data_IF_262815253130
#
_entry.id   IF_262815253130
#
_cell.length_a   1.000
_cell.length_b   1.000
_cell.length_c   1.000
_cell.angle_alpha   90.00
_cell.angle_beta   90.00
_cell.angle_gamma   90.00
#
_symmetry.space_group_name_H-M   'P 1'
#
loop_
_entity.id
_entity.type
_entity.pdbx_description
1 polymer ?
#
# COMPACT_ATOMS: atom_id res chain seq x y z
N UNK A 1 -6.47 14.78 8.03
CA UNK A 1 -6.34 13.58 8.24
C UNK A 1 -6.33 13.05 6.65
N UNK A 2 -5.82 12.17 6.28
CA UNK A 2 -5.42 11.65 4.90
C UNK A 2 -5.98 10.09 5.24
N UNK A 3 -6.39 9.78 3.99
CA UNK A 3 -7.16 8.46 3.61
C UNK A 3 -7.05 8.42 1.89
N UNK A 4 -6.41 7.02 1.77
CA UNK A 4 -5.95 6.59 0.26
C UNK A 4 -6.64 5.22 0.12
N UNK A 5 -7.07 5.00 -0.72
CA UNK A 5 -7.53 3.62 -1.15
C UNK A 5 -7.19 3.67 -2.87
N UNK A 6 -6.29 2.63 -3.13
CA UNK A 6 -6.03 1.75 -4.01
C UNK A 6 -6.44 0.73 -4.58
N UNK A 7 -7.03 0.44 -5.99
CA UNK A 7 -7.50 -0.85 -6.98
C UNK A 7 -6.78 -0.75 -8.18
N UNK A 8 -6.28 -2.34 -8.03
CA UNK A 8 -5.74 -2.99 -9.22
C UNK A 8 -7.02 -3.62 -9.71
N UNK A 9 -7.54 -3.62 -11.18
CA UNK A 9 -8.34 -3.98 -11.63
C UNK A 9 -8.30 -5.39 -12.84
N UNK A 10 -8.66 -6.32 -12.79
CA UNK A 10 -8.31 -7.56 -14.17
C UNK A 10 -6.85 -7.35 -14.22
N UNK A 11 -5.95 -7.77 -13.75
CA UNK A 11 -4.93 -8.10 -14.09
C UNK A 11 -4.54 -9.23 -14.34
N UNK A 12 -3.78 -9.57 -15.76
CA UNK A 12 -3.42 -10.83 -16.63
C UNK A 12 -2.20 -11.04 -16.44
N UNK A 13 -1.92 -11.95 -15.72
CA UNK A 13 -0.40 -12.18 -16.05
C UNK A 13 -0.16 -13.75 -15.36
N UNK A 14 0.71 -14.76 -15.94
CA UNK A 14 1.23 -15.73 -15.73
C UNK A 14 2.14 -15.90 -14.41
N UNK A 15 2.00 -16.92 -12.90
CA UNK A 15 2.38 -17.03 -12.02
C UNK A 15 3.90 -16.81 -11.98
N UNK A 16 4.95 -15.58 -11.52
CA UNK A 16 6.27 -15.93 -11.82
C UNK A 16 6.75 -17.54 -11.14
N UNK A 17 6.05 -17.96 -10.13
CA UNK A 17 6.40 -19.30 -9.68
C UNK A 17 6.68 -20.24 -10.86
N UNK A 18 5.47 -20.15 -12.02
CA UNK A 18 5.35 -20.70 -12.96
C UNK A 18 5.85 -20.15 -14.76
N UNK A 19 6.96 -19.66 -14.79
CA UNK A 19 7.23 -19.64 -16.05
C UNK A 19 6.86 -19.89 -17.22
N UNK A 20 5.83 -19.28 -17.91
CA UNK A 20 5.15 -20.13 -18.85
C UNK A 20 3.72 -21.11 -18.63
N UNK A 21 3.73 -21.33 -17.51
CA UNK A 21 1.64 -21.40 -17.07
C UNK A 21 1.38 -20.21 -17.44
N UNK A 22 -0.46 -21.02 -17.38
CA UNK A 22 -1.33 -20.00 -18.02
C UNK A 22 -1.51 -18.93 -17.58
N UNK A 23 -1.66 -17.28 -17.79
CA UNK A 23 -1.89 -16.29 -17.20
C UNK A 23 -3.13 -16.47 -16.51
N UNK A 24 -3.57 -15.74 -15.28
CA UNK A 24 -5.06 -15.79 -14.51
C UNK A 24 -5.27 -14.37 -14.19
N UNK A 25 -6.50 -14.28 -14.15
CA UNK A 25 -6.90 -12.71 -13.93
C UNK A 25 -7.03 -12.81 -12.27
N UNK A 26 -6.56 -11.26 -11.84
CA UNK A 26 -6.87 -11.16 -10.19
C UNK A 26 -6.78 -9.66 -10.14
N UNK A 27 -7.35 -9.32 -8.97
CA UNK A 27 -7.78 -8.04 -8.70
C UNK A 27 -7.26 -7.77 -7.49
N UNK A 28 -6.83 -6.53 -6.88
CA UNK A 28 -6.29 -6.39 -5.58
C UNK A 28 -6.39 -4.98 -5.08
N UNK A 29 -6.53 -4.50 -3.64
CA UNK A 29 -7.20 -3.44 -3.29
C UNK A 29 -6.58 -3.12 -1.38
N UNK A 30 -5.97 -2.20 -1.84
CA UNK A 30 -5.18 -1.76 -0.61
C UNK A 30 -5.93 -0.71 0.37
N UNK A 31 -6.09 -0.29 1.36
CA UNK A 31 -6.41 1.15 1.89
C UNK A 31 -5.20 1.67 2.84
N UNK A 32 -4.80 3.11 3.32
CA UNK A 32 -4.24 3.84 4.16
C UNK A 32 -4.92 4.59 4.99
N UNK A 33 -4.65 5.25 6.19
CA UNK A 33 -5.01 6.03 6.69
C UNK A 33 -3.69 6.70 7.08
N UNK A 34 -3.74 8.28 7.41
CA UNK A 34 -3.17 8.84 8.57
C UNK A 34 -3.49 9.82 8.99
N UNK A 35 -3.27 10.37 10.29
CA UNK A 35 -3.95 11.12 11.24
C UNK A 35 -2.39 11.91 11.66
N UNK A 36 -3.20 13.23 11.90
CA UNK A 36 -1.83 14.19 12.16
C UNK A 36 -2.53 15.37 13.05
N UNK A 37 -1.77 15.97 14.12
CA UNK A 37 -2.16 16.79 14.88
C UNK A 37 -0.86 17.82 15.31
N UNK A 38 -0.98 19.22 14.75
CA UNK A 38 -0.60 20.36 14.48
C UNK A 38 -0.35 21.18 16.25
N UNK A 39 0.32 20.70 17.19
CA UNK A 39 0.71 21.64 18.18
C UNK A 39 0.92 22.75 18.36
N UNK A 40 1.58 23.61 16.89
CA UNK A 40 2.22 24.82 16.97
C UNK A 40 2.28 25.23 14.97
N UNK A 41 2.56 26.16 15.03
CA UNK A 41 2.66 26.91 13.42
C UNK A 41 4.19 26.08 12.96
N UNK A 42 5.05 25.65 13.81
CA UNK A 42 6.62 24.78 13.63
C UNK A 42 6.00 23.33 13.16
N UNK A 43 5.20 23.12 14.78
CA UNK A 43 5.24 21.61 15.06
C UNK A 43 4.16 21.03 14.94
N UNK A 44 4.18 19.67 14.45
CA UNK A 44 3.21 18.79 13.88
C UNK A 44 3.79 17.37 14.08
N UNK A 45 2.90 16.31 14.79
CA UNK A 45 2.82 14.76 14.85
C UNK A 45 2.06 14.32 14.22
N UNK A 46 2.56 13.02 13.50
CA UNK A 46 1.45 12.11 12.47
C UNK A 46 1.76 10.63 13.10
N UNK A 47 0.83 10.13 12.76
CA UNK A 47 1.22 8.66 12.31
C UNK A 47 -0.09 8.40 11.42
N UNK A 48 -0.18 6.77 11.11
CA UNK A 48 -0.71 6.16 9.66
C UNK A 48 -0.41 4.84 10.06
N UNK A 49 -1.49 4.16 9.23
CA UNK A 49 -1.47 2.55 9.12
C UNK A 49 -1.12 2.63 7.34
N UNK A 50 -0.66 2.07 6.99
CA UNK A 50 -0.50 1.81 5.20
C UNK A 50 -1.29 -0.62 5.23
N UNK A 51 -1.75 -0.57 4.32
CA UNK A 51 -2.56 -1.48 4.13
C UNK A 51 -3.11 -2.23 4.79
N UNK A 52 -4.34 -1.51 5.42
CA UNK A 52 -5.37 -1.59 6.55
C UNK A 52 -6.23 -2.80 6.86
N UNK A 53 -6.65 -3.62 5.39
CA UNK A 53 -7.13 -4.85 5.95
C UNK A 53 -6.08 -6.10 5.94
N UNK A 54 -4.60 -5.72 5.70
CA UNK A 54 -3.84 -6.85 5.64
C UNK A 54 -3.50 -7.49 4.13
N UNK A 55 -3.88 -7.13 3.29
CA UNK A 55 -3.89 -7.51 1.89
C UNK A 55 -3.32 -8.11 1.35
N UNK A 56 -3.03 -9.29 0.64
CA UNK A 56 -1.72 -10.31 0.24
C UNK A 56 -1.87 -9.90 -1.17
N UNK A 57 -0.70 -9.30 -2.02
CA UNK A 57 -1.15 -8.80 -3.31
C UNK A 57 -0.86 -10.14 -3.84
N UNK A 58 -1.46 -10.47 -4.97
CA UNK A 58 -1.61 -11.83 -5.49
C UNK A 58 -0.21 -12.20 -6.25
N UNK A 59 0.33 -13.29 -6.80
CA UNK A 59 1.47 -13.98 -6.93
C UNK A 59 1.73 -13.44 -8.50
N UNK A 60 0.85 -13.36 -9.31
CA UNK A 60 0.58 -12.63 -10.79
C UNK A 60 1.15 -11.41 -10.60
N UNK A 61 0.64 -10.54 -9.52
CA UNK A 61 1.05 -8.82 -9.54
C UNK A 61 2.50 -8.94 -9.06
N UNK A 62 3.24 -10.06 -8.24
CA UNK A 62 3.91 -9.71 -7.48
C UNK A 62 5.80 -9.73 -7.77
N UNK A 63 5.94 -10.06 -9.57
CA UNK A 63 7.30 -9.81 -10.15
C UNK A 63 7.10 -8.85 -11.38
N UNK A 64 6.37 -8.19 -11.62
CA UNK A 64 6.34 -7.48 -12.62
C UNK A 64 6.40 -6.11 -12.54
N UNK A 65 7.33 -5.64 -11.22
CA UNK A 65 7.47 -4.33 -10.98
C UNK A 65 6.28 -3.17 -10.60
N UNK A 66 5.30 -4.21 -10.32
CA UNK A 66 4.31 -3.20 -9.35
C UNK A 66 4.21 -3.53 -7.80
N UNK A 67 5.24 -4.10 -7.22
CA UNK A 67 5.25 -3.79 -5.64
C UNK A 67 4.35 -2.74 -5.25
N UNK A 68 2.92 -3.00 -4.90
CA UNK A 68 2.34 -1.58 -4.52
C UNK A 68 2.86 -2.05 -3.32
N UNK A 69 4.11 -1.06 -2.16
CA UNK A 69 4.34 -0.60 -1.25
C UNK A 69 3.43 -0.02 -0.64
N UNK A 70 2.93 -0.87 0.84
CA UNK A 70 3.24 -1.63 1.70
C UNK A 70 2.69 -3.33 1.16
N UNK A 71 3.92 -4.22 0.95
CA UNK A 71 3.28 -5.18 0.39
C UNK A 71 2.98 -6.09 1.93
N UNK A 72 3.10 -6.12 2.44
CA UNK A 72 2.10 -6.23 4.02
C UNK A 72 1.46 -4.92 5.08
N UNK A 73 0.67 -4.89 6.12
CA UNK A 73 0.50 -4.18 6.85
C UNK A 73 1.64 -3.54 7.74
N UNK A 74 1.67 -2.28 7.67
CA UNK A 74 2.94 -1.01 8.18
C UNK A 74 2.28 0.34 8.97
N UNK A 75 2.46 -0.19 10.07
CA UNK A 75 2.15 1.33 10.62
C UNK A 75 3.84 1.96 10.88
N UNK A 76 3.69 3.74 11.04
CA UNK A 76 4.47 4.19 11.18
C UNK A 76 3.60 5.35 11.36
N UNK A 77 4.95 6.55 12.71
CA UNK A 77 4.22 7.75 13.18
C UNK A 77 6.07 8.21 12.62
N UNK A 78 5.18 9.98 13.05
CA UNK A 78 6.86 10.96 12.71
C UNK A 78 6.51 12.10 13.45
N UNK A 79 7.25 13.28 13.01
CA UNK A 79 7.29 14.44 13.36
C UNK A 79 7.75 15.19 12.32
N UNK A 80 7.21 16.33 12.20
CA UNK A 80 7.69 17.55 11.44
C UNK A 80 7.84 18.72 11.90
N UNK A 81 8.54 19.10 11.95
CA UNK A 81 9.18 20.49 12.51
C UNK A 81 9.67 21.73 10.75
N UNK A 82 8.85 22.31 11.51
CA UNK A 82 9.12 23.95 10.29
C UNK A 82 9.84 25.06 11.33
N UNK A 83 11.54 25.50 10.55
CA UNK A 83 12.22 26.14 10.68
C UNK A 83 11.10 27.89 10.13
#
# INVERSE_FOLDING_TARGET
>A
MDARLRHVRDWYAADPASVGGPAFNSSYTTGALRLGYTFDRRLQLYGGIDNLADARMPANQTSRGSPDDPGARFFYAGLQYRF
#
